data_IF_982341601027
#
_entry.id   IF_982341601027
#
_cell.length_a   1.000
_cell.length_b   1.000
_cell.length_c   1.000
_cell.angle_alpha   90.00
_cell.angle_beta   90.00
_cell.angle_gamma   90.00
#
_symmetry.space_group_name_H-M   'P 1'
#
loop_
_entity.id
_entity.type
_entity.pdbx_description
1 polymer ?
#
# COMPACT_ATOMS: atom_id res chain seq x y z
N UNK A 1 0.19 -7.21 1.95
CA UNK A 1 0.68 -5.92 1.41
C UNK A 1 -0.24 -4.98 1.69
N UNK A 2 0.71 -3.49 1.80
CA UNK A 2 0.01 -2.33 1.87
C UNK A 2 0.30 -1.19 0.57
N UNK A 3 -0.35 -1.27 -0.18
CA UNK A 3 -0.26 0.16 -1.01
C UNK A 3 -1.24 0.67 -1.06
N UNK A 4 -0.10 2.16 -1.30
CA UNK A 4 -0.60 3.73 -1.23
C UNK A 4 -0.65 3.88 -2.80
N UNK A 5 -2.39 4.80 -2.99
CA UNK A 5 -2.44 5.45 -4.59
C UNK A 5 -2.75 6.08 -3.60
N UNK A 6 -2.56 7.14 -5.43
CA UNK A 6 -3.18 8.77 -5.57
C UNK A 6 -3.98 8.56 -6.68
N UNK A 7 -4.48 10.00 -6.69
CA UNK A 7 -5.40 10.34 -7.39
C UNK A 7 -4.54 11.24 -8.81
N UNK A 8 -3.51 11.39 -8.30
CA UNK A 8 -2.23 12.01 -9.63
C UNK A 8 -1.57 10.76 -9.63
N UNK A 9 -1.73 9.84 -9.82
CA UNK A 9 -1.54 8.15 -10.53
C UNK A 9 -0.46 7.50 -10.08
N UNK A 10 0.45 8.09 -8.91
CA UNK A 10 1.30 7.66 -7.85
C UNK A 10 1.24 6.44 -7.24
N UNK A 11 1.42 5.83 -7.50
CA UNK A 11 1.27 3.94 -6.29
C UNK A 11 2.28 3.55 -5.62
N UNK A 12 2.49 3.16 -4.69
CA UNK A 12 3.41 2.87 -3.64
C UNK A 12 3.25 1.67 -2.95
N UNK A 13 4.06 0.63 -3.29
CA UNK A 13 3.65 -0.49 -2.85
C UNK A 13 5.13 -1.08 -1.95
N UNK A 14 4.13 -1.62 -0.23
CA UNK A 14 5.40 -2.67 0.55
C UNK A 14 4.49 -3.71 0.82
N UNK A 15 5.27 -4.93 0.61
CA UNK A 15 5.56 -5.59 1.19
C UNK A 15 5.57 -6.34 2.29
N UNK A 16 4.87 -7.14 3.15
CA UNK A 16 5.11 -6.90 4.85
C UNK A 16 5.06 -8.32 4.70
N UNK A 17 5.97 -9.26 5.11
CA UNK A 17 6.84 -10.24 4.75
C UNK A 17 7.04 -11.20 6.56
N UNK A 18 6.85 -12.32 6.98
CA UNK A 18 7.57 -12.95 8.08
C UNK A 18 7.90 -14.25 7.40
N UNK A 19 8.75 -14.77 7.99
CA UNK A 19 8.90 -16.35 8.39
C UNK A 19 8.05 -17.11 9.06
N UNK A 20 7.84 -16.36 10.34
CA UNK A 20 7.01 -17.32 11.38
C UNK A 20 5.42 -17.65 10.95
N UNK A 21 4.88 -19.02 11.00
CA UNK A 21 3.71 -19.14 10.05
C UNK A 21 2.39 -18.58 11.29
N UNK A 22 3.02 -18.31 12.70
CA UNK A 22 2.27 -17.45 13.42
C UNK A 22 1.61 -16.50 13.33
N UNK A 23 2.63 -15.45 12.49
CA UNK A 23 2.30 -14.20 12.16
C UNK A 23 1.77 -13.91 11.27
N UNK A 24 1.79 -14.99 9.97
CA UNK A 24 1.47 -14.64 8.53
C UNK A 24 -0.50 -14.37 8.62
N UNK A 25 -1.05 -14.67 9.78
CA UNK A 25 -2.47 -14.71 9.75
C UNK A 25 -2.84 -12.82 10.30
N UNK A 26 -2.32 -12.27 10.86
CA UNK A 26 -1.74 -11.01 11.91
C UNK A 26 -0.53 -10.70 12.03
N UNK A 27 -0.31 -9.96 11.40
CA UNK A 27 1.03 -9.23 11.06
C UNK A 27 1.30 -8.48 12.43
N UNK A 28 0.59 -8.04 13.08
CA UNK A 28 0.28 -6.77 13.85
C UNK A 28 0.73 -7.37 15.25
N UNK A 29 0.96 -9.15 15.50
CA UNK A 29 1.12 -9.71 17.08
C UNK A 29 2.45 -9.78 17.26
N UNK A 30 3.51 -9.80 16.14
CA UNK A 30 4.63 -9.75 16.44
C UNK A 30 5.68 -9.11 15.05
N UNK A 31 5.37 -7.35 15.63
CA UNK A 31 6.45 -6.24 14.72
C UNK A 31 7.88 -6.43 14.45
N UNK A 32 8.49 -7.12 15.58
CA UNK A 32 9.89 -7.65 15.34
C UNK A 32 10.19 -8.84 14.40
N UNK A 33 9.04 -9.67 14.00
CA UNK A 33 9.37 -10.88 13.34
C UNK A 33 8.66 -10.51 11.45
N UNK A 34 8.64 -8.99 11.41
CA UNK A 34 8.37 -8.71 10.00
C UNK A 34 9.49 -8.05 9.42
N UNK A 35 9.43 -8.25 7.99
CA UNK A 35 10.56 -7.32 7.56
C UNK A 35 9.63 -6.82 5.97
N UNK A 36 10.14 -5.84 5.25
CA UNK A 36 9.53 -4.72 4.63
C UNK A 36 10.13 -4.26 3.99
N UNK A 37 9.45 -4.58 2.14
CA UNK A 37 10.30 -4.46 1.30
C UNK A 37 9.27 -3.63 -0.22
N UNK A 38 10.17 -2.63 -0.54
CA UNK A 38 9.10 -1.96 -1.73
C UNK A 38 8.63 -2.97 -2.59
N UNK A 39 7.83 -3.47 -3.67
CA UNK A 39 7.44 -3.87 -4.33
C UNK A 39 6.47 -3.35 -5.95
N UNK A 40 6.97 -3.98 -6.89
CA UNK A 40 5.91 -3.64 -7.67
C UNK A 40 4.47 -3.80 -7.91
N UNK A 41 3.50 -3.51 -8.17
CA UNK A 41 2.06 -3.70 -8.15
C UNK A 41 1.88 -4.11 -9.53
N UNK A 42 0.93 -4.89 -9.69
CA UNK A 42 0.39 -5.64 -11.15
C UNK A 42 -0.45 -4.47 -11.86
N UNK A 43 -0.22 -4.60 -13.22
CA UNK A 43 -0.71 -3.08 -13.58
C UNK A 43 -2.63 -3.09 -13.57
N UNK A 44 -3.20 -4.65 -13.20
CA UNK A 44 -4.64 -4.70 -13.35
C UNK A 44 -4.75 -4.13 -11.83
N UNK A 45 -3.81 -4.29 -10.91
CA UNK A 45 -4.41 -4.06 -9.62
C UNK A 45 -4.09 -2.56 -9.17
N UNK A 46 -3.02 -1.99 -10.01
CA UNK A 46 -2.95 -0.82 -9.96
C UNK A 46 -3.98 0.31 -10.22
N UNK A 47 -4.14 -0.21 -11.67
CA UNK A 47 -5.58 0.16 -12.60
C UNK A 47 -7.01 0.18 -12.02
N UNK A 48 -7.13 -1.04 -10.84
CA UNK A 48 -8.25 -0.44 -10.07
C UNK A 48 -8.16 0.04 -8.99
N UNK A 49 -7.03 0.41 -8.07
CA UNK A 49 -6.66 1.27 -7.19
C UNK A 49 -7.17 2.66 -8.01
N UNK A 50 -6.85 3.13 -8.86
CA UNK A 50 -7.58 4.29 -9.64
C UNK A 50 -8.51 5.01 -9.68
N UNK A 51 -9.04 3.36 -10.29
CA UNK A 51 -10.93 3.32 -10.27
C UNK A 51 -11.60 3.38 -9.30
N UNK A 52 -10.73 3.31 -8.21
CA UNK A 52 -11.55 2.64 -7.04
C UNK A 52 -11.47 4.49 -6.24
N UNK A 53 -10.47 5.30 -6.76
CA UNK A 53 -10.12 6.59 -5.89
C UNK A 53 -11.57 7.40 -7.09
N UNK A 54 -11.53 7.00 -8.02
CA UNK A 54 -11.79 7.94 -8.90
C UNK A 54 -13.32 8.19 -8.81
N UNK A 55 -14.14 6.70 -8.91
CA UNK A 55 -15.34 6.34 -8.54
C UNK A 55 -15.79 7.14 -7.09
N UNK A 56 -14.98 6.49 -6.14
CA UNK A 56 -15.47 7.50 -4.78
C UNK A 56 -15.29 8.62 -4.62
N UNK A 57 -14.36 9.72 -5.65
CA UNK A 57 -14.38 10.39 -5.44
C UNK A 57 -12.89 11.28 -4.06
N UNK A 58 -11.99 9.73 -3.95
CA UNK A 58 -11.00 10.01 -3.04
C UNK A 58 -9.85 10.40 -3.93
N UNK A 59 -9.02 11.56 -3.31
CA UNK A 59 -7.26 12.13 -3.77
C UNK A 59 -6.37 11.02 -3.21
N UNK A 60 -6.93 10.34 -2.10
CA UNK A 60 -5.65 9.19 -1.79
C UNK A 60 -6.30 7.87 -1.13
N UNK A 61 -5.58 6.52 -1.55
CA UNK A 61 -6.00 5.52 -0.66
C UNK A 61 -4.91 4.77 -0.31
N UNK A 62 -5.44 4.62 0.68
CA UNK A 62 -4.37 3.00 1.68
C UNK A 62 -4.85 1.79 1.73
N UNK A 63 -4.63 0.46 0.68
CA UNK A 63 -5.24 -0.77 0.26
C UNK A 63 -4.51 -1.57 0.91
N UNK A 64 -4.67 -2.53 1.53
CA UNK A 64 -4.27 -3.47 2.66
C UNK A 64 -5.04 -4.63 1.42
N UNK A 65 -4.07 -5.68 0.81
CA UNK A 65 -3.67 -6.63 0.11
C UNK A 65 -3.63 -7.65 1.05
N UNK A 66 -3.54 -9.00 0.86
CA UNK A 66 -3.47 -10.56 0.79
C UNK A 66 -2.50 -11.01 -0.29
N UNK A 67 -1.27 -11.30 -0.57
CA UNK A 67 -0.93 -11.77 -2.01
C UNK A 67 -0.29 -13.28 -1.36
N UNK A 68 -1.07 -14.28 -2.22
CA UNK A 68 -0.46 -15.66 -1.73
C UNK A 68 0.42 -16.21 -2.58
N UNK A 69 1.25 -17.01 -2.27
CA UNK A 69 2.56 -17.61 -3.29
C UNK A 69 2.67 -17.68 -4.31
N UNK A 70 1.15 -17.92 -4.89
CA UNK A 70 1.34 -17.67 -6.40
C UNK A 70 1.06 -16.60 -6.98
N UNK A 71 1.49 -15.53 -6.38
CA UNK A 71 1.38 -14.14 -6.86
C UNK A 71 -0.35 -13.44 -6.84
N UNK A 72 -0.72 -14.33 -6.81
CA UNK A 72 -2.57 -13.70 -7.02
C UNK A 72 -2.47 -12.62 -5.45
N UNK A 73 -3.51 -11.66 -5.89
CA UNK A 73 -3.22 -10.21 -4.96
C UNK A 73 -5.18 -10.24 -4.66
N UNK A 74 -5.57 -10.03 -3.35
CA UNK A 74 -6.63 -10.52 -2.92
C UNK A 74 -7.07 -8.95 -2.58
N UNK A 75 -7.85 -8.44 -2.51
CA UNK A 75 -7.99 -7.09 -2.36
C UNK A 75 -8.82 -7.48 -0.93
N UNK A 76 -8.45 -6.67 0.23
CA UNK A 76 -8.89 -6.64 2.13
C UNK A 76 -10.07 -5.41 2.28
N UNK A 77 -9.38 -4.16 2.09
CA UNK A 77 -9.69 -3.37 2.45
C UNK A 77 -9.15 -1.97 2.05
N UNK A 78 -9.65 -0.36 2.10
CA UNK A 78 -9.20 0.47 1.44
C UNK A 78 -9.80 1.74 2.90
N UNK A 79 -8.19 1.82 3.79
CA UNK A 79 -8.76 2.26 5.12
C UNK A 79 -8.25 3.61 5.11
N UNK A 80 -8.98 5.08 5.14
CA UNK A 80 -9.36 6.19 5.09
C UNK A 80 -8.28 6.56 6.33
N UNK A 81 -8.14 5.77 6.66
CA UNK A 81 -7.09 6.64 8.40
C UNK A 81 -5.85 5.06 8.55
N UNK A 82 -5.87 4.41 7.09
CA UNK A 82 -4.75 3.22 7.49
C UNK A 82 -3.36 3.86 7.54
N UNK A 83 -2.48 3.60 8.26
CA UNK A 83 -1.22 4.51 8.72
C UNK A 83 -0.40 3.56 7.69
N UNK A 84 0.37 4.64 6.56
CA UNK A 84 1.71 4.57 5.82
C UNK A 84 2.83 4.41 6.06
N UNK A 85 3.23 6.03 6.96
CA UNK A 85 4.52 6.59 7.61
C UNK A 85 5.71 5.47 8.07
N UNK A 86 5.16 4.67 8.92
CA UNK A 86 6.23 3.58 9.24
C UNK A 86 6.79 3.19 8.53
N UNK A 87 6.05 2.75 6.47
CA UNK A 87 6.59 1.75 5.95
C UNK A 87 7.52 2.32 5.07
N UNK A 88 7.32 3.67 5.02
CA UNK A 88 8.55 4.73 4.35
C UNK A 88 9.76 4.81 5.06
N UNK A 89 9.67 4.99 6.74
CA UNK A 89 10.47 4.59 7.78
C UNK A 89 11.36 3.74 7.31
N UNK A 90 10.53 2.58 7.36
CA UNK A 90 11.35 0.94 7.28
C UNK A 90 11.94 0.94 5.74
N UNK A 91 11.68 1.03 4.55
CA UNK A 91 11.77 0.95 3.58
C UNK A 91 12.54 2.21 2.41
N UNK A 92 12.28 3.51 2.76
CA UNK A 92 12.94 4.42 1.99
C UNK A 92 11.62 4.70 0.97
N UNK A 93 10.48 4.37 1.09
CA UNK A 93 9.58 4.84 -0.22
C UNK A 93 9.19 6.59 0.13
N UNK A 94 9.17 6.45 -1.20
CA UNK A 94 8.35 8.53 -1.34
C UNK A 94 7.50 9.05 -1.02
N UNK A 95 6.23 7.95 -0.50
CA UNK A 95 5.38 8.41 0.08
C UNK A 95 4.75 9.81 0.72
N UNK A 96 5.28 10.30 1.22
CA UNK A 96 5.10 11.27 2.00
C UNK A 96 5.21 12.26 0.94
N UNK A 97 6.35 12.36 0.06
CA UNK A 97 6.63 13.43 -1.56
C UNK A 97 4.80 13.47 -2.12
N UNK A 98 4.41 12.04 -2.43
CA UNK A 98 3.29 11.71 -3.44
C UNK A 98 2.02 12.20 -2.41
N UNK A 99 1.78 12.14 -1.44
CA UNK A 99 1.32 12.97 -0.41
C UNK A 99 0.38 14.68 -0.36
N UNK A 100 2.44 14.80 -0.28
CA UNK A 100 2.60 16.52 -0.36
C UNK A 100 2.00 16.79 -1.78
N UNK A 101 2.19 16.16 -3.37
CA UNK A 101 1.71 16.64 -4.53
C UNK A 101 0.25 16.57 -4.73
N UNK A 102 -0.46 15.81 -3.93
CA UNK A 102 -1.52 15.24 -3.91
C UNK A 102 -2.36 16.58 -3.43
N UNK A 103 -1.84 17.08 -2.00
CA UNK A 103 -2.38 18.10 -1.15
C UNK A 103 -1.48 19.42 -1.54
N UNK A 104 -0.86 20.02 -2.54
CA UNK A 104 -0.56 20.86 -3.05
C UNK A 104 -0.87 20.77 -4.31
N UNK A 105 -1.89 20.33 -5.27
CA UNK A 105 -2.14 20.29 -6.50
C UNK A 105 -0.84 20.21 -7.56
N UNK A 106 0.05 19.81 -6.99
CA UNK A 106 0.95 19.46 -8.06
C UNK A 106 1.11 18.65 -8.44
N UNK A 107 0.30 18.35 -9.79
CA UNK A 107 0.42 17.19 -10.58
C UNK A 107 2.19 17.03 -11.98
N UNK A 108 2.98 15.90 -11.29
CA UNK A 108 4.38 15.01 -11.89
C UNK A 108 4.22 14.75 -13.16
#
# INVERSE_FOLDING_TARGET
>A
MRVVATKGGRIHAVAIRTQDPRVRQDFRTAYDALTYEITAVPDRVASSCRTYLRTLGLEMGVFDFAVTDDGTWWFLECGPGAQWAWLQEETGAPIADAVADTLTGETA
#
